data_IF_280707305235
#
_entry.id   IF_280707305235
#
_cell.length_a   1.000
_cell.length_b   1.000
_cell.length_c   1.000
_cell.angle_alpha   90.00
_cell.angle_beta   90.00
_cell.angle_gamma   90.00
#
_symmetry.space_group_name_H-M   'P 1'
#
loop_
_entity.id
_entity.type
_entity.pdbx_description
1 polymer ?
#
# COMPACT_ATOMS: atom_id res chain seq x y z
N UNK A 1 2.45 -0.48 1.44
CA UNK A 1 3.82 -0.21 1.41
C UNK A 1 4.15 -1.19 2.18
N UNK A 2 5.73 -1.59 2.12
CA UNK A 2 5.79 -2.74 2.84
C UNK A 2 7.14 -1.92 3.91
N UNK A 3 7.62 -0.95 3.73
CA UNK A 3 8.38 -0.35 4.66
C UNK A 3 8.69 1.45 4.05
N UNK A 4 9.05 2.18 4.39
CA UNK A 4 9.06 3.68 4.09
C UNK A 4 10.81 3.96 4.32
N UNK A 5 11.35 5.25 3.77
CA UNK A 5 12.67 5.82 4.07
C UNK A 5 12.26 6.90 4.38
N UNK A 6 13.16 7.60 4.89
CA UNK A 6 13.09 8.84 5.76
C UNK A 6 14.64 9.98 4.63
N UNK A 7 13.87 10.59 4.05
CA UNK A 7 15.25 11.40 3.72
C UNK A 7 15.00 13.26 3.47
N UNK A 8 13.77 13.91 3.97
CA UNK A 8 13.78 14.90 4.49
C UNK A 8 13.75 15.33 5.74
N UNK A 9 14.25 16.31 6.21
CA UNK A 9 14.95 15.97 7.86
C UNK A 9 13.67 16.59 8.74
N UNK A 10 12.71 17.48 8.18
CA UNK A 10 11.25 17.82 9.06
C UNK A 10 10.47 16.43 8.88
N UNK A 11 10.59 15.49 8.00
CA UNK A 11 10.22 14.27 8.01
C UNK A 11 10.87 13.15 9.15
N UNK A 12 11.91 13.48 9.38
CA UNK A 12 13.04 13.32 10.47
C UNK A 12 12.63 13.07 11.54
N UNK A 13 12.50 14.50 11.63
CA UNK A 13 11.52 14.86 13.42
C UNK A 13 10.75 13.98 13.26
N UNK A 14 9.55 14.21 12.19
CA UNK A 14 8.71 13.74 12.70
C UNK A 14 8.34 11.99 12.66
N UNK A 15 8.80 11.37 12.15
CA UNK A 15 9.00 10.18 12.34
C UNK A 15 10.06 9.40 13.71
N UNK A 16 11.06 10.27 14.34
CA UNK A 16 11.84 10.39 15.43
C UNK A 16 10.37 10.29 16.76
N UNK A 17 9.45 11.23 16.28
CA UNK A 17 8.43 11.45 17.24
C UNK A 17 7.50 9.96 17.31
N UNK A 18 7.25 10.12 16.13
CA UNK A 18 6.63 8.17 16.05
C UNK A 18 6.63 6.98 16.63
N UNK A 19 8.46 7.30 16.65
CA UNK A 19 9.30 6.02 17.22
C UNK A 19 9.13 6.16 18.60
N UNK A 20 9.58 7.70 19.19
CA UNK A 20 9.42 7.45 20.87
C UNK A 20 7.46 7.40 21.22
N UNK A 21 7.11 7.49 20.42
CA UNK A 21 5.37 7.01 20.38
C UNK A 21 5.04 5.50 20.29
N UNK A 22 6.61 4.67 19.84
CA UNK A 22 5.91 3.55 19.81
C UNK A 22 5.26 2.90 18.47
N UNK A 23 4.81 4.14 17.41
CA UNK A 23 3.71 4.16 16.13
C UNK A 23 4.92 3.89 14.97
N UNK A 24 6.06 3.83 15.10
CA UNK A 24 7.48 3.45 14.09
C UNK A 24 8.44 2.76 14.50
N UNK A 25 8.99 1.96 13.85
CA UNK A 25 10.31 1.34 13.96
C UNK A 25 11.33 1.17 12.76
N UNK A 26 12.28 1.09 12.89
CA UNK A 26 13.53 0.95 12.53
C UNK A 26 13.31 -0.74 12.17
N UNK A 27 13.55 -0.78 10.42
CA UNK A 27 13.22 -2.41 9.76
C UNK A 27 14.74 -2.85 9.25
N UNK A 28 15.73 -3.13 10.06
CA UNK A 28 16.82 -3.28 9.46
C UNK A 28 17.37 -4.72 8.36
N UNK A 29 16.21 -5.71 8.66
CA UNK A 29 16.25 -6.61 7.11
C UNK A 29 15.72 -5.62 6.16
N UNK A 30 15.31 -4.65 5.49
CA UNK A 30 15.02 -4.02 4.53
C UNK A 30 15.92 -3.11 4.27
N UNK A 31 17.38 -2.91 5.47
CA UNK A 31 18.10 -1.92 4.69
C UNK A 31 18.27 -0.91 6.01
N UNK A 32 19.25 -0.45 6.30
CA UNK A 32 19.75 0.77 7.72
C UNK A 32 18.24 2.08 7.53
N UNK A 33 17.81 2.29 6.04
CA UNK A 33 17.09 3.51 6.28
C UNK A 33 15.59 3.24 6.54
N UNK A 34 15.76 2.03 6.63
CA UNK A 34 13.71 1.37 6.34
C UNK A 34 13.28 1.62 7.74
N UNK A 35 12.17 1.79 7.57
CA UNK A 35 11.20 2.05 8.57
C UNK A 35 9.86 1.29 8.35
N UNK A 36 8.98 0.84 9.52
CA UNK A 36 7.55 0.20 9.59
C UNK A 36 6.59 0.78 10.37
N UNK A 37 5.49 0.50 10.15
CA UNK A 37 4.55 0.98 11.18
C UNK A 37 4.21 0.40 12.28
N UNK A 38 4.03 0.44 13.40
CA UNK A 38 3.91 -0.71 14.64
C UNK A 38 2.64 -0.46 15.22
N UNK A 39 1.96 -1.12 15.29
CA UNK A 39 1.86 -3.18 15.31
C UNK A 39 1.80 -3.07 13.84
N UNK A 40 1.22 -1.94 13.12
CA UNK A 40 0.75 -2.32 11.21
C UNK A 40 1.38 -1.18 10.92
N UNK A 41 1.45 -1.29 9.21
CA UNK A 41 1.64 -0.14 8.33
C UNK A 41 0.85 1.04 8.67
N UNK A 42 -0.59 0.91 8.96
CA UNK A 42 -1.17 1.91 9.52
C UNK A 42 -1.08 2.56 10.25
N UNK A 43 -0.24 2.62 11.44
CA UNK A 43 0.43 2.96 12.33
C UNK A 43 0.12 4.38 12.47
N UNK A 44 1.56 5.17 11.79
CA UNK A 44 1.38 6.37 11.55
C UNK A 44 0.37 6.96 11.07
N UNK A 45 -0.08 6.40 9.69
CA UNK A 45 -1.48 7.09 9.36
C UNK A 45 -2.85 7.25 10.41
N UNK A 46 -2.87 6.41 11.14
CA UNK A 46 -3.74 6.35 12.50
C UNK A 46 -3.38 7.41 13.70
N UNK A 47 -2.25 7.57 13.46
CA UNK A 47 -1.36 8.64 14.68
C UNK A 47 -2.10 9.87 13.94
N UNK A 48 -1.47 10.34 12.88
CA UNK A 48 -2.09 11.33 11.73
C UNK A 48 -3.71 11.46 11.81
N UNK A 49 -4.68 10.97 11.72
CA UNK A 49 -5.72 10.97 11.40
C UNK A 49 -6.39 11.26 13.19
N UNK A 50 -5.79 10.95 14.25
CA UNK A 50 -6.54 10.97 15.22
C UNK A 50 -6.27 12.79 15.89
N UNK A 51 -5.70 13.69 15.00
CA UNK A 51 -5.33 14.94 15.29
C UNK A 51 -6.18 15.50 14.35
N UNK A 52 -7.21 15.33 13.32
CA UNK A 52 -7.83 15.37 12.76
C UNK A 52 -9.56 15.18 12.63
N UNK A 53 -10.24 15.86 12.17
CA UNK A 53 -11.69 15.58 11.43
C UNK A 53 -11.88 14.93 10.23
N UNK A 54 -11.80 13.77 10.77
CA UNK A 54 -11.89 12.69 9.28
C UNK A 54 -13.25 11.80 8.83
N UNK A 55 -14.09 12.23 8.02
CA UNK A 55 -14.71 11.32 7.49
C UNK A 55 -14.80 10.52 7.14
N UNK A 56 -15.11 9.26 7.45
CA UNK A 56 -14.87 8.44 7.10
C UNK A 56 -15.47 7.50 6.25
N UNK A 57 -15.71 6.52 5.70
CA UNK A 57 -16.54 6.01 4.01
C UNK A 57 -17.54 6.81 3.57
N UNK A 58 -16.69 8.05 3.54
CA UNK A 58 -16.94 9.51 2.43
C UNK A 58 -17.13 9.14 1.13
N UNK A 59 -17.01 8.97 0.00
CA UNK A 59 -17.01 8.65 -0.94
C UNK A 59 -16.78 10.49 -1.40
N UNK A 60 -15.96 11.01 -2.01
CA UNK A 60 -16.19 12.71 -2.93
C UNK A 60 -16.61 11.96 -4.61
N UNK A 61 -17.51 12.08 -5.04
CA UNK A 61 -17.79 12.20 -6.35
C UNK A 61 -17.40 12.98 -7.20
N UNK A 62 -17.21 14.48 -6.84
CA UNK A 62 -17.35 15.59 -7.28
C UNK A 62 -16.76 16.63 -6.83
N UNK A 63 -15.85 17.69 -7.19
CA UNK A 63 -15.60 18.94 -6.84
C UNK A 63 -16.57 20.12 -7.42
N UNK A 64 -16.95 21.17 -7.16
CA UNK A 64 -17.75 22.67 -7.12
C UNK A 64 -17.19 23.69 -7.28
N UNK A 65 -16.46 24.78 -7.95
CA UNK A 65 -16.01 25.38 -7.59
C UNK A 65 -17.34 26.90 -7.64
N UNK A 66 -17.70 27.27 -6.46
CA UNK A 66 -18.75 28.44 -5.84
C UNK A 66 -18.31 29.76 -4.78
N UNK A 67 -18.43 30.82 -5.66
CA UNK A 67 -18.50 32.35 -4.42
C UNK A 67 -16.73 31.50 -4.19
N UNK A 68 -15.29 31.70 -4.75
CA UNK A 68 -14.25 31.52 -4.30
C UNK A 68 -14.30 30.66 -3.30
N UNK A 69 -14.79 29.11 -3.12
CA UNK A 69 -14.58 28.20 -2.18
C UNK A 69 -15.28 26.69 -3.37
N UNK A 70 -14.60 26.00 -2.85
CA UNK A 70 -14.96 24.52 -2.67
C UNK A 70 -16.37 23.87 -2.12
N UNK A 71 -16.83 23.08 -2.91
CA UNK A 71 -18.16 22.02 -2.54
C UNK A 71 -17.73 21.18 -2.98
N UNK A 72 -17.67 19.94 -2.03
CA UNK A 72 -17.18 18.62 -2.18
C UNK A 72 -18.85 17.97 -2.41
N UNK A 73 -19.22 16.79 -3.28
CA UNK A 73 -20.26 16.47 -3.21
C UNK A 73 -19.58 14.90 -3.45
N UNK A 74 -20.59 14.00 -2.81
CA UNK A 74 -20.96 12.67 -2.05
C UNK A 74 -21.83 11.66 -2.38
N UNK A 75 -22.52 10.39 -1.59
CA UNK A 75 -23.65 10.19 -1.29
C UNK A 75 -24.15 11.48 -0.62
N UNK A 76 -23.86 12.65 -0.26
CA UNK A 76 -24.70 13.97 0.43
C UNK A 76 -23.63 15.47 0.29
N UNK A 77 -24.10 16.19 0.68
CA UNK A 77 -23.13 17.41 1.06
C UNK A 77 -22.10 16.98 1.87
N UNK A 78 -21.04 16.89 1.20
CA UNK A 78 -19.54 16.39 2.35
C UNK A 78 -19.17 17.69 2.52
N UNK A 79 -19.74 19.21 2.23
CA UNK A 79 -19.31 20.36 2.70
C UNK A 79 -18.51 21.32 1.78
N UNK A 80 -18.31 22.81 2.32
CA UNK A 80 -17.12 23.78 1.59
C UNK A 80 -15.94 24.43 2.24
N UNK A 81 -15.13 24.45 1.32
CA UNK A 81 -14.08 24.16 2.23
C UNK A 81 -13.21 25.61 1.18
N UNK A 82 -12.32 26.27 1.41
CA UNK A 82 -11.23 27.18 1.29
C UNK A 82 -10.57 26.72 0.36
N UNK A 83 -9.88 25.38 1.11
CA UNK A 83 -8.61 24.78 -0.48
C UNK A 83 -9.12 23.26 -0.17
N UNK A 84 -8.77 22.38 -1.47
CA UNK A 84 -8.94 20.80 -1.25
C UNK A 84 -7.33 20.72 -1.70
N UNK A 85 -6.97 19.51 -1.08
CA UNK A 85 -5.69 19.13 -1.40
C UNK A 85 -6.58 17.25 -2.10
N UNK A 86 -6.42 17.10 -3.49
CA UNK A 86 -6.33 15.84 -4.11
C UNK A 86 -5.16 14.64 -3.81
N UNK A 87 -5.56 13.82 -2.93
CA UNK A 87 -4.28 12.74 -3.26
C UNK A 87 -4.96 11.47 -2.63
N UNK A 88 -5.48 11.45 -4.62
CA UNK A 88 -5.92 10.19 -5.20
C UNK A 88 -5.02 9.68 -5.82
N UNK A 89 -4.77 8.14 -6.46
CA UNK A 89 -4.26 8.03 -8.06
C UNK A 89 -4.96 8.90 -8.86
N UNK A 90 -3.49 8.95 -9.99
CA UNK A 90 -3.32 9.81 -10.63
C UNK A 90 -4.83 9.39 -11.46
N UNK A 91 -5.23 8.58 -11.99
CA UNK A 91 -6.16 8.23 -13.01
C UNK A 91 -8.04 8.63 -11.88
N UNK A 92 -7.77 8.37 -10.78
CA UNK A 92 -8.93 8.96 -10.26
C UNK A 92 -8.85 10.41 -10.26
N UNK A 93 -7.75 10.79 -9.28
CA UNK A 93 -7.83 11.97 -9.39
C UNK A 93 -8.19 12.88 -10.96
N UNK A 94 -7.66 12.78 -12.03
CA UNK A 94 -8.19 12.99 -13.37
C UNK A 94 -9.49 13.46 -13.37
N UNK A 95 -10.42 12.16 -13.38
CA UNK A 95 -11.95 12.09 -13.32
C UNK A 95 -12.47 13.26 -12.61
N UNK A 96 -11.93 13.27 -11.54
CA UNK A 96 -12.69 13.91 -10.34
C UNK A 96 -12.26 15.40 -10.63
N UNK A 97 -11.48 15.81 -11.14
CA UNK A 97 -10.56 17.33 -11.46
C UNK A 97 -11.36 17.73 -12.79
N UNK A 98 -11.88 16.60 -13.78
CA UNK A 98 -11.93 16.81 -15.00
C UNK A 98 -13.07 18.37 -15.14
N UNK A 99 -14.22 18.45 -14.08
CA UNK A 99 -15.18 19.51 -14.54
C UNK A 99 -14.11 21.00 -14.18
N UNK A 100 -13.57 20.76 -13.49
CA UNK A 100 -13.04 22.01 -12.29
C UNK A 100 -11.87 22.42 -13.05
N UNK A 101 -11.13 21.66 -13.42
CA UNK A 101 -9.54 21.36 -14.25
C UNK A 101 -8.99 20.62 -15.25
N UNK A 102 -9.49 20.72 -16.33
CA UNK A 102 -9.70 19.63 -17.11
C UNK A 102 -7.83 20.11 -17.39
N UNK A 103 -6.97 21.02 -18.19
CA UNK A 103 -5.61 20.96 -17.99
C UNK A 103 -4.87 20.03 -16.70
N UNK A 104 -5.42 20.07 -15.75
CA UNK A 104 -4.66 19.18 -14.83
C UNK A 104 -4.95 17.77 -14.39
N UNK A 105 -6.67 17.57 -15.28
CA UNK A 105 -6.99 16.19 -15.39
C UNK A 105 -6.24 15.56 -16.16
N UNK A 106 -6.03 15.92 -17.27
CA UNK A 106 -5.42 15.44 -19.04
C UNK A 106 -3.66 15.05 -18.33
N UNK A 107 -2.75 16.14 -17.79
CA UNK A 107 -1.52 15.36 -17.21
C UNK A 107 -1.91 14.73 -16.60
N UNK A 108 -2.72 14.40 -15.24
CA UNK A 108 -2.64 13.14 -14.42
C UNK A 108 -3.46 12.37 -15.57
N UNK A 109 -4.15 12.20 -16.18
CA UNK A 109 -4.32 10.88 -17.12
C UNK A 109 -3.38 9.93 -18.01
N UNK A 110 -2.55 11.26 -17.93
CA UNK A 110 -1.27 10.81 -19.05
C UNK A 110 -0.18 10.07 -17.99
N UNK A 111 -0.25 9.94 -16.85
CA UNK A 111 0.56 9.27 -15.73
C UNK A 111 -0.21 7.84 -15.31
N UNK A 112 0.12 6.27 -16.48
CA UNK A 112 -0.70 5.67 -15.67
C UNK A 112 0.13 4.69 -14.91
N UNK A 113 -0.54 4.40 -13.73
CA UNK A 113 -0.47 3.35 -12.56
C UNK A 113 0.06 2.52 -13.04
N UNK A 114 0.90 1.56 -12.65
CA UNK A 114 0.84 -0.03 -12.67
C UNK A 114 0.34 -1.25 -11.60
N UNK A 115 -0.40 -1.90 -12.15
CA UNK A 115 -1.18 -2.67 -11.26
C UNK A 115 -0.19 -3.45 -9.91
N UNK A 116 -0.74 -3.81 -9.28
CA UNK A 116 0.20 -5.00 -8.11
C UNK A 116 -0.88 -5.76 -8.11
N UNK A 117 -0.30 -7.25 -8.03
CA UNK A 117 -1.29 -8.48 -7.70
C UNK A 117 -0.22 -8.94 -6.11
N UNK A 118 -0.82 -8.29 -5.02
CA UNK A 118 -0.57 -8.59 -3.79
C UNK A 118 -1.35 -9.69 -3.10
N UNK A 119 -0.31 -11.16 -2.81
CA UNK A 119 -0.66 -11.83 -2.13
C UNK A 119 -0.40 -12.51 -0.69
N UNK A 120 -1.06 -12.83 0.23
CA UNK A 120 -1.14 -12.86 1.56
C UNK A 120 -1.15 -14.69 2.08
N UNK A 121 0.00 -14.43 2.61
CA UNK A 121 0.60 -16.43 2.96
C UNK A 121 0.31 -16.58 4.63
N UNK A 122 -0.28 -17.43 5.07
CA UNK A 122 0.01 -17.73 7.03
C UNK A 122 0.17 -19.22 6.27
N UNK A 123 1.49 -19.77 6.81
CA UNK A 123 1.83 -21.07 7.44
C UNK A 123 1.79 -21.62 8.35
N UNK A 124 1.67 -22.91 8.90
CA UNK A 124 1.73 -23.68 10.43
C UNK A 124 3.34 -23.94 10.92
N UNK A 125 4.04 -23.80 10.22
CA UNK A 125 5.19 -23.70 10.64
C UNK A 125 6.39 -22.77 9.83
N UNK A 126 7.40 -22.47 10.31
CA UNK A 126 8.19 -21.64 9.78
C UNK A 126 8.55 -21.96 8.34
N UNK A 127 8.76 -21.50 7.74
CA UNK A 127 9.78 -21.86 6.26
C UNK A 127 10.96 -21.79 6.72
N UNK A 128 11.47 -22.88 6.29
CA UNK A 128 13.42 -23.51 6.42
C UNK A 128 14.23 -22.04 5.61
N UNK A 129 14.18 -21.12 5.93
CA UNK A 129 14.85 -19.89 5.30
C UNK A 129 15.52 -19.17 6.20
N UNK A 130 16.74 -18.76 5.72
CA UNK A 130 16.87 -17.26 6.60
C UNK A 130 16.49 -15.63 5.96
N UNK A 131 15.84 -15.77 4.94
CA UNK A 131 15.83 -14.98 3.92
C UNK A 131 14.36 -14.12 4.78
N UNK A 132 14.60 -13.31 4.71
CA UNK A 132 13.34 -11.96 4.97
C UNK A 132 12.73 -11.19 3.99
N UNK A 133 13.30 -11.10 2.76
CA UNK A 133 12.83 -10.44 1.65
C UNK A 133 13.38 -11.10 0.60
N UNK A 134 12.71 -11.07 -0.52
CA UNK A 134 12.95 -11.91 -2.10
C UNK A 134 12.44 -10.67 -3.04
N UNK A 135 13.58 -9.94 -3.59
CA UNK A 135 13.16 -9.33 -4.49
C UNK A 135 13.73 -9.60 -6.01
N UNK A 136 12.64 -9.23 -6.86
CA UNK A 136 12.82 -9.66 -8.43
C UNK A 136 13.42 -11.04 -8.76
N UNK A 137 12.57 -12.23 -8.40
CA UNK A 137 12.95 -13.38 -8.32
C UNK A 137 11.33 -13.58 -9.73
N UNK A 138 11.64 -13.82 -11.13
CA UNK A 138 10.56 -13.95 -11.95
C UNK A 138 9.65 -13.68 -11.89
N UNK A 139 8.15 -13.55 -11.61
CA UNK A 139 7.08 -13.12 -11.44
C UNK A 139 6.99 -12.46 -10.23
N UNK A 140 8.02 -12.46 -9.07
CA UNK A 140 8.15 -11.73 -7.80
C UNK A 140 8.35 -10.67 -7.61
N UNK A 141 8.03 -9.05 -7.49
CA UNK A 141 8.73 -7.77 -7.50
C UNK A 141 9.63 -8.19 -6.21
N UNK A 142 8.52 -8.59 -5.57
CA UNK A 142 8.71 -8.24 -3.79
C UNK A 142 8.34 -9.47 -3.18
N UNK A 143 8.80 -10.18 -2.04
CA UNK A 143 8.12 -10.83 -0.87
C UNK A 143 9.09 -10.88 0.20
N UNK A 144 7.78 -10.77 1.60
CA UNK A 144 8.43 -9.93 2.75
C UNK A 144 8.18 -11.09 3.90
N UNK A 145 8.93 -11.49 4.44
CA UNK A 145 8.10 -12.51 5.76
C UNK A 145 7.81 -11.01 6.93
N UNK A 146 6.67 -11.31 7.46
CA UNK A 146 5.71 -9.91 8.28
C UNK A 146 6.09 -9.83 9.59
N UNK A 147 6.76 -11.17 10.04
CA UNK A 147 7.37 -11.30 11.32
C UNK A 147 8.76 -10.70 11.21
N UNK A 148 9.51 -10.32 10.34
CA UNK A 148 10.62 -10.27 10.30
C UNK A 148 10.72 -8.66 11.20
N UNK A 149 9.39 -7.94 10.97
CA UNK A 149 9.09 -6.25 10.97
C UNK A 149 8.65 -6.02 12.64
N UNK A 150 9.46 -5.29 13.33
CA UNK A 150 8.86 -4.65 14.67
C UNK A 150 7.69 -4.76 14.84
N UNK A 151 7.56 -5.13 16.36
CA UNK A 151 5.60 -5.11 16.37
C UNK A 151 4.81 -6.29 16.09
N UNK A 152 5.24 -7.14 15.08
CA UNK A 152 4.77 -8.27 14.84
C UNK A 152 5.13 -9.38 15.29
N UNK A 153 3.31 -10.31 14.92
CA UNK A 153 3.80 -11.50 16.25
C UNK A 153 4.52 -13.01 15.52
N UNK A 154 4.73 -13.83 16.01
CA UNK A 154 5.69 -14.77 15.46
C UNK A 154 5.48 -15.85 14.74
N UNK A 155 3.68 -15.62 14.03
CA UNK A 155 3.35 -16.17 12.98
C UNK A 155 4.51 -16.30 11.82
N UNK A 156 4.38 -17.45 11.15
CA UNK A 156 4.63 -17.44 9.86
C UNK A 156 4.01 -17.16 8.46
N UNK A 157 4.26 -15.32 8.32
CA UNK A 157 3.31 -14.71 7.29
C UNK A 157 4.28 -14.34 6.49
N UNK A 158 3.82 -14.25 5.29
CA UNK A 158 4.97 -13.44 3.83
C UNK A 158 3.26 -12.64 3.20
N UNK A 159 4.04 -11.46 2.91
CA UNK A 159 3.52 -10.43 1.98
C UNK A 159 3.99 -10.73 0.60
N UNK A 160 3.60 -11.14 -0.48
CA UNK A 160 4.30 -11.28 -2.12
C UNK A 160 3.35 -10.29 -2.85
N UNK A 161 4.20 -9.47 -3.57
CA UNK A 161 3.47 -8.56 -4.50
C UNK A 161 4.37 -9.04 -6.22
N UNK A 162 3.55 -9.22 -6.73
CA UNK A 162 3.72 -9.68 -7.93
C UNK A 162 4.52 -8.43 -9.00
N UNK A 163 5.42 -8.62 -9.80
CA UNK A 163 5.90 -7.37 -10.91
C UNK A 163 4.71 -6.53 -11.08
N UNK A 164 5.23 -5.46 -11.82
CA UNK A 164 3.87 -4.76 -12.88
C UNK A 164 3.35 -5.15 -13.95
N UNK A 165 4.68 -6.43 -14.75
CA UNK A 165 4.32 -6.86 -15.95
C UNK A 165 3.74 -8.42 -15.61
N UNK A 166 3.90 -8.88 -14.74
CA UNK A 166 3.07 -10.09 -14.75
C UNK A 166 1.61 -9.75 -14.30
N UNK A 167 1.40 -8.61 -13.04
CA UNK A 167 0.28 -7.89 -12.59
C UNK A 167 -0.76 -7.18 -13.51
N UNK A 168 -0.65 -6.51 -14.60
CA UNK A 168 -0.72 -5.95 -16.03
C UNK A 168 -1.20 -7.50 -16.81
N UNK A 169 -0.61 -8.24 -16.98
CA UNK A 169 -0.92 -9.32 -17.86
C UNK A 169 -2.04 -10.41 -17.26
N UNK A 170 -2.19 -10.30 -15.92
CA UNK A 170 -3.43 -11.12 -15.19
C UNK A 170 -4.09 -10.17 -14.83
N UNK A 171 -4.04 -8.88 -14.69
CA UNK A 171 -4.84 -8.13 -14.07
C UNK A 171 -6.32 -8.52 -13.57
N UNK A 172 -7.29 -9.20 -14.75
CA UNK A 172 -8.55 -9.61 -14.64
C UNK A 172 -8.86 -11.04 -13.88
N UNK A 173 -7.88 -11.35 -13.53
CA UNK A 173 -7.80 -12.64 -12.93
C UNK A 173 -8.94 -12.44 -11.61
N UNK A 174 -9.66 -13.86 -11.25
CA UNK A 174 -9.76 -14.08 -9.54
C UNK A 174 -8.70 -13.83 -9.10
N UNK A 175 -9.26 -13.14 -7.39
CA UNK A 175 -8.10 -13.43 -6.73
C UNK A 175 -7.48 -14.67 -6.21
N UNK A 176 -8.66 -15.80 -6.61
CA UNK A 176 -8.28 -17.25 -5.94
C UNK A 176 -6.70 -17.49 -7.56
N UNK A 177 -7.32 -17.41 -8.75
CA UNK A 177 -6.57 -17.77 -9.47
C UNK A 177 -5.19 -17.15 -9.79
N UNK A 178 -5.37 -15.71 -9.07
CA UNK A 178 -4.22 -15.00 -9.08
C UNK A 178 -3.15 -15.52 -8.29
N UNK A 179 -3.70 -15.74 -7.04
CA UNK A 179 -3.31 -16.33 -5.70
C UNK A 179 -2.24 -17.50 -5.77
N UNK A 180 -3.49 -18.90 -6.73
CA UNK A 180 -2.69 -20.47 -7.20
C UNK A 180 -1.52 -20.29 -7.95
N UNK A 181 -1.32 -19.09 -8.95
CA UNK A 181 -0.52 -19.05 -10.07
C UNK A 181 0.74 -18.15 -9.46
N UNK A 182 0.63 -17.59 -8.31
CA UNK A 182 1.93 -16.87 -7.39
C UNK A 182 2.30 -17.65 -6.26
N UNK A 183 1.46 -18.51 -5.64
CA UNK A 183 2.03 -19.59 -4.87
C UNK A 183 3.31 -20.23 -5.62
N UNK A 184 3.42 -21.01 -6.47
CA UNK A 184 4.48 -21.64 -6.74
C UNK A 184 5.27 -20.97 -7.50
N UNK A 185 4.76 -20.01 -8.20
CA UNK A 185 6.70 -18.64 -8.55
C UNK A 185 6.94 -17.81 -6.71
N UNK A 186 6.34 -18.08 -5.61
CA UNK A 186 7.40 -17.59 -4.21
C UNK A 186 7.62 -18.62 -4.10
N UNK A 187 7.23 -20.09 -4.12
CA UNK A 187 7.81 -21.49 -3.51
C UNK A 187 9.47 -21.21 -4.26
N UNK A 188 9.30 -21.28 -5.60
CA UNK A 188 10.11 -21.26 -6.08
C UNK A 188 11.65 -20.07 -6.00
N UNK A 189 10.86 -18.91 -5.52
CA UNK A 189 12.17 -17.67 -5.11
C UNK A 189 12.29 -17.80 -4.32
N UNK A 190 11.82 -18.28 -3.28
CA UNK A 190 12.39 -18.70 -1.79
C UNK A 190 13.22 -19.63 -1.76
N UNK A 191 12.95 -20.49 -2.60
CA UNK A 191 14.03 -22.02 -2.43
C UNK A 191 13.92 -23.24 -1.84
N UNK A 192 12.92 -22.99 -1.26
CA UNK A 192 12.44 -24.61 -0.70
C UNK A 192 10.93 -24.81 -0.37
N UNK A 193 10.79 -25.77 -0.13
CA UNK A 193 9.12 -25.93 -0.03
C UNK A 193 8.35 -25.69 1.06
N UNK A 194 7.46 -25.22 0.55
CA UNK A 194 6.88 -24.75 1.73
C UNK A 194 5.92 -25.72 2.95
N UNK A 195 6.17 -25.14 4.00
CA UNK A 195 5.02 -25.84 4.97
C UNK A 195 3.52 -25.80 4.42
N UNK A 196 2.81 -26.10 5.21
CA UNK A 196 1.02 -26.34 4.56
C UNK A 196 0.62 -24.62 4.89
N UNK A 197 -0.23 -24.40 4.18
CA UNK A 197 -0.94 -23.23 4.17
C UNK A 197 -1.82 -22.91 5.40
N UNK A 198 -1.91 -22.24 6.35
CA UNK A 198 -3.37 -21.66 6.72
C UNK A 198 -3.92 -20.66 6.30
N UNK A 199 -3.11 -20.14 5.62
CA UNK A 199 -4.31 -18.77 5.09
C UNK A 199 -3.45 -18.41 3.79
N UNK A 200 -4.37 -18.18 2.69
CA UNK A 200 -3.81 -17.58 1.45
C UNK A 200 -5.51 -16.59 0.67
N UNK A 201 -4.72 -15.31 0.61
CA UNK A 201 -5.76 -14.29 -0.14
C UNK A 201 -5.00 -13.53 -1.02
N UNK A 202 -5.55 -13.01 -1.84
CA UNK A 202 -5.01 -12.03 -2.87
C UNK A 202 -5.65 -10.58 -3.16
N UNK A 203 -5.10 -9.77 -3.30
CA UNK A 203 -6.14 -8.50 -3.45
C UNK A 203 -5.13 -7.84 -4.76
N UNK A 204 -5.93 -6.95 -5.44
CA UNK A 204 -6.06 -6.59 -6.93
C UNK A 204 -5.86 -5.21 -6.34
N UNK A 205 -4.19 -4.61 -6.32
CA UNK A 205 -3.98 -3.04 -6.43
C UNK A 205 -4.08 -2.58 -7.55
N UNK A 206 -5.37 -1.88 -8.34
CA UNK A 206 -5.28 -1.38 -10.05
C UNK A 206 -4.08 0.02 -10.20
N UNK A 207 -3.91 0.47 -8.72
CA UNK A 207 -3.27 1.36 -8.70
C UNK A 207 -2.30 1.64 -7.97
N UNK A 208 -1.09 0.87 -8.01
CA UNK A 208 -0.10 0.80 -7.05
C UNK A 208 1.14 1.70 -7.31
N UNK A 209 1.27 2.32 -8.64
CA UNK A 209 2.83 2.89 -8.44
C UNK A 209 2.14 4.05 -9.79
#
# INVERSE_FOLDING_TARGET
AQYFTVRDPRFAAQVAAWQSAGVAARWPAAGPDAWVGTPGMNAPVKAMAARHAVSWQTRIEALEARNGAWQLRGAGDAGRFDAVVVALPAEQAAELVRSVHPRFADRAAALPSAPCWTVMLAFSEPIPTDRHIVREAGAIGWATRDGSKPGRGDAETWVVQATPAWSAAHLELAPEDAAGRLLPQFEAAIGTALPPLCHLSAHRWRYAR
#
